data_IF_733386443876
#
_entry.id   IF_733386443876
#
_cell.length_a   1.000
_cell.length_b   1.000
_cell.length_c   1.000
_cell.angle_alpha   90.00
_cell.angle_beta   90.00
_cell.angle_gamma   90.00
#
_symmetry.space_group_name_H-M   'P 1'
#
loop_
_entity.id
_entity.type
_entity.pdbx_description
1 polymer ?
#
# COMPACT_ATOMS: atom_id res chain seq x y z
N UNK A 1 -10.97 -2.86 3.83
CA UNK A 1 -9.62 -3.37 3.87
C UNK A 1 -8.95 -4.24 3.13
N UNK A 2 -8.08 -3.71 2.27
CA UNK A 2 -7.37 -4.46 1.11
C UNK A 2 -5.92 -5.22 2.18
N UNK A 3 -5.91 -6.38 1.71
CA UNK A 3 -4.90 -7.26 1.96
C UNK A 3 -4.60 -8.53 0.89
N UNK A 4 -3.06 -8.20 0.80
CA UNK A 4 -2.57 -8.80 -0.35
C UNK A 4 -1.08 -9.65 0.39
N UNK A 5 -1.16 -10.67 -0.30
CA UNK A 5 0.26 -11.68 -0.23
C UNK A 5 1.41 -11.00 -1.27
N UNK A 6 2.39 -10.47 -0.85
CA UNK A 6 3.34 -9.83 -1.60
C UNK A 6 4.22 -11.47 -1.69
N UNK A 7 4.93 -11.15 -3.54
CA UNK A 7 5.41 -11.61 -3.35
C UNK A 7 7.37 -11.79 -2.97
N UNK A 8 8.59 -12.45 -2.82
CA UNK A 8 9.88 -11.76 -2.90
C UNK A 8 10.35 -10.60 -3.24
N UNK A 9 9.38 -10.91 -4.74
CA UNK A 9 10.08 -9.69 -5.43
C UNK A 9 9.57 -8.63 -5.96
N UNK A 10 8.04 -8.13 -4.74
CA UNK A 10 7.59 -7.31 -4.52
C UNK A 10 7.69 -6.33 -3.83
N UNK A 11 8.06 -7.41 -2.21
CA UNK A 11 8.97 -6.81 -1.31
C UNK A 11 10.37 -6.46 -1.27
N UNK A 12 10.67 -7.10 -2.05
CA UNK A 12 12.25 -6.48 -2.19
C UNK A 12 12.46 -4.95 -3.52
N UNK A 13 11.28 -5.04 -4.33
CA UNK A 13 11.01 -4.11 -5.00
C UNK A 13 10.89 -2.39 -3.87
N UNK A 14 9.94 -2.92 -3.21
CA UNK A 14 8.75 -1.76 -1.83
C UNK A 14 10.64 -1.42 -1.17
N UNK A 15 11.42 -2.32 -0.76
CA UNK A 15 12.00 -2.07 0.61
C UNK A 15 13.22 -1.29 -0.66
N UNK A 16 13.22 -1.32 -1.63
CA UNK A 16 15.10 -0.66 -2.66
C UNK A 16 14.46 0.96 -2.89
N UNK A 17 12.88 1.33 -2.66
CA UNK A 17 13.17 2.67 -2.91
C UNK A 17 13.30 3.26 -2.26
N UNK A 18 13.86 4.38 -2.53
CA UNK A 18 14.56 5.69 -1.78
C UNK A 18 13.33 6.67 -1.15
N UNK A 19 13.59 6.82 0.08
CA UNK A 19 12.56 7.63 0.65
C UNK A 19 12.24 8.74 0.39
N UNK A 20 13.82 9.81 -0.43
CA UNK A 20 13.61 10.97 -0.78
C UNK A 20 12.48 10.80 -2.42
N UNK A 21 12.76 9.58 -2.51
CA UNK A 21 11.64 9.53 -4.02
C UNK A 21 10.38 9.84 -3.49
N UNK A 22 9.83 9.41 -1.93
CA UNK A 22 8.36 9.64 -2.01
C UNK A 22 7.77 10.67 -1.96
N UNK A 23 6.62 10.69 -2.36
CA UNK A 23 5.94 12.17 -2.00
C UNK A 23 5.62 11.93 -0.78
N UNK A 24 5.09 10.97 -0.02
CA UNK A 24 4.59 11.01 1.50
C UNK A 24 5.91 9.81 1.88
N UNK A 25 7.26 10.67 2.54
CA UNK A 25 7.79 9.69 2.48
C UNK A 25 7.67 8.51 4.23
N UNK A 26 7.98 7.33 3.57
CA UNK A 26 7.40 6.16 4.87
C UNK A 26 8.13 4.94 4.49
N UNK A 27 9.19 4.14 5.05
CA UNK A 27 9.76 2.97 4.89
C UNK A 27 8.70 1.90 4.92
N UNK A 28 8.85 0.97 3.40
CA UNK A 28 8.32 -0.44 3.57
C UNK A 28 8.02 -0.86 4.84
N UNK A 29 9.03 -1.01 5.35
CA UNK A 29 9.27 -1.65 7.07
C UNK A 29 8.61 -1.35 8.29
N UNK A 30 7.82 -0.17 8.07
CA UNK A 30 7.26 1.05 8.59
C UNK A 30 5.54 0.62 8.67
N UNK A 31 5.32 -0.04 6.95
CA UNK A 31 4.07 0.16 7.01
C UNK A 31 3.31 -1.61 7.18
N UNK A 32 4.53 -2.80 7.34
CA UNK A 32 3.82 -4.32 7.67
C UNK A 32 4.27 -4.47 8.65
N UNK A 33 3.49 -5.44 9.37
CA UNK A 33 4.01 -6.23 10.38
C UNK A 33 4.82 -7.88 10.18
N UNK A 34 4.31 -8.07 9.15
CA UNK A 34 4.67 -9.30 8.24
C UNK A 34 5.18 -8.87 6.84
N UNK A 35 6.30 -9.01 6.33
CA UNK A 35 6.71 -8.49 4.63
C UNK A 35 5.65 -8.77 3.38
N UNK A 36 5.07 -10.17 3.92
CA UNK A 36 4.56 -11.40 2.85
C UNK A 36 3.19 -10.50 3.21
N UNK A 37 2.16 -9.61 3.71
CA UNK A 37 1.32 -9.56 4.26
C UNK A 37 1.26 -8.33 4.44
N UNK A 38 0.63 -7.41 3.28
CA UNK A 38 0.53 -6.09 3.14
C UNK A 38 -0.87 -5.93 3.50
N UNK A 39 -1.40 -5.59 4.64
CA UNK A 39 -3.08 -4.88 4.67
C UNK A 39 -2.90 -3.23 5.20
N UNK A 40 -4.34 -2.42 3.80
CA UNK A 40 -4.49 -1.31 4.19
C UNK A 40 -5.91 -1.07 4.12
N UNK A 41 -5.98 0.30 4.30
CA UNK A 41 -7.74 1.00 4.01
C UNK A 41 -7.53 1.13 2.67
N UNK A 42 -8.54 0.41 2.24
CA UNK A 42 -8.79 0.24 0.50
C UNK A 42 -9.45 1.17 0.06
N UNK A 43 -8.81 3.03 0.65
CA UNK A 43 -9.80 4.46 0.06
C UNK A 43 -8.95 4.89 -0.54
N UNK A 44 -8.73 5.42 -1.51
CA UNK A 44 -8.09 6.88 -1.75
C UNK A 44 -7.87 7.57 -1.24
N UNK A 45 -6.74 8.78 -0.77
CA UNK A 45 -6.55 9.85 0.07
C UNK A 45 -6.63 11.05 -0.61
N UNK A 46 -7.07 10.97 -2.15
CA UNK A 46 -7.50 12.24 -2.30
C UNK A 46 -8.81 12.41 -2.15
N UNK A 47 -9.75 11.53 -2.87
CA UNK A 47 -11.44 11.90 -3.03
C UNK A 47 -12.02 10.92 -2.22
N UNK A 48 -11.50 9.96 -1.62
CA UNK A 48 -12.45 8.61 -1.01
C UNK A 48 -13.03 7.65 -2.51
N UNK A 49 -12.41 7.11 -3.49
CA UNK A 49 -13.05 6.45 -4.47
C UNK A 49 -11.66 5.32 -4.11
N UNK A 50 -12.14 4.03 -4.48
CA UNK A 50 -11.63 2.70 -4.15
C UNK A 50 -10.70 2.49 -5.36
N UNK A 51 -9.27 2.42 -4.89
CA UNK A 51 -8.03 1.95 -6.04
C UNK A 51 -8.89 0.70 -6.49
N UNK A 52 -8.08 0.48 -7.67
CA UNK A 52 -8.16 -0.95 -8.13
C UNK A 52 -6.63 -1.69 -8.27
N UNK A 53 -7.06 -2.79 -7.55
CA UNK A 53 -5.85 -3.36 -7.13
C UNK A 53 -5.08 -4.29 -8.65
N UNK A 54 -3.55 -4.22 -8.53
CA UNK A 54 -2.82 -4.53 -9.85
C UNK A 54 -2.98 -4.30 -10.96
N UNK A 55 -3.00 -2.91 -11.07
CA UNK A 55 -3.42 -1.34 -11.73
C UNK A 55 -2.45 -0.43 -11.71
N UNK A 56 -1.88 0.37 -12.72
CA UNK A 56 -0.80 1.39 -12.79
C UNK A 56 0.48 1.54 -12.94
N UNK A 57 0.97 1.63 -12.64
CA UNK A 57 2.54 2.27 -13.06
C UNK A 57 3.03 1.52 -12.17
N UNK A 58 3.13 1.13 -11.12
CA UNK A 58 3.71 0.68 -9.81
C UNK A 58 3.50 -0.48 -9.30
N UNK A 59 2.84 -1.46 -10.06
CA UNK A 59 2.92 -3.05 -9.64
C UNK A 59 1.86 -2.91 -8.46
N UNK A 60 1.28 -1.99 -8.33
CA UNK A 60 0.13 -1.46 -6.64
C UNK A 60 -1.27 -1.59 -7.50
N UNK A 61 -1.85 -0.43 -6.59
CA UNK A 61 -3.19 0.35 -7.16
C UNK A 61 -3.51 1.11 -8.28
N UNK A 62 -3.93 1.57 -8.63
CA UNK A 62 -4.68 2.56 -9.19
C UNK A 62 -5.82 2.94 -8.95
N UNK A 63 -6.31 4.25 -8.86
CA UNK A 63 -7.21 4.82 -8.48
C UNK A 63 -8.15 5.34 -9.78
N UNK A 64 -8.48 5.41 -10.52
CA UNK A 64 -8.97 5.73 -11.59
C UNK A 64 -10.58 6.95 -12.19
N UNK A 65 -10.54 6.90 -10.68
CA UNK A 65 -11.04 8.43 -10.54
C UNK A 65 -10.60 9.84 -10.54
N UNK A 66 -9.11 10.03 -10.56
CA UNK A 66 -8.36 11.01 -10.84
C UNK A 66 -6.77 11.16 -11.10
N UNK A 67 -6.57 9.35 -11.33
CA UNK A 67 -5.40 9.15 -11.84
C UNK A 67 -4.31 8.77 -10.76
N UNK A 68 -4.50 8.44 -9.66
CA UNK A 68 -3.21 8.48 -8.47
C UNK A 68 -3.08 6.65 -8.80
N UNK A 69 -1.34 7.07 -8.77
CA UNK A 69 -0.65 5.37 -8.37
C UNK A 69 -0.34 4.93 -7.16
N UNK A 70 -0.64 3.50 -6.82
CA UNK A 70 0.08 3.38 -5.55
C UNK A 70 1.10 2.24 -6.14
N UNK A 71 2.04 2.29 -4.81
CA UNK A 71 2.86 1.11 -5.14
C UNK A 71 2.82 -0.31 -4.43
N UNK A 72 3.49 -1.45 -4.43
CA UNK A 72 3.18 -2.39 -3.64
C UNK A 72 3.28 -2.33 -2.27
N UNK A 73 3.83 -1.23 -1.98
CA UNK A 73 3.11 -1.31 -0.42
C UNK A 73 1.99 0.12 -0.16
N UNK A 74 1.38 -0.09 -0.47
CA UNK A 74 0.65 1.19 -0.84
C UNK A 74 0.93 2.85 -0.44
N UNK A 75 2.33 3.09 -1.32
CA UNK A 75 2.95 4.76 -1.25
C UNK A 75 2.08 5.04 -2.26
N UNK A 76 2.07 6.70 -2.57
CA UNK A 76 1.68 6.95 -3.13
C UNK A 76 3.04 7.34 -4.14
N UNK A 77 2.93 7.07 -5.50
CA UNK A 77 3.99 7.76 -6.20
C UNK A 77 3.73 8.44 -7.47
N UNK A 78 2.32 8.52 -7.93
CA UNK A 78 1.71 9.98 -8.85
C UNK A 78 0.49 9.90 -8.78
N UNK A 79 0.01 10.90 -9.19
CA UNK A 79 -1.09 11.77 -9.18
C UNK A 79 -1.80 12.64 -8.26
N UNK A 80 -3.22 12.84 -7.57
CA UNK A 80 -3.29 14.07 -6.82
C UNK A 80 -3.01 13.11 -5.52
N UNK A 81 -3.30 12.09 -5.07
CA UNK A 81 -3.14 11.61 -3.91
C UNK A 81 -2.19 12.49 -2.73
N UNK A 82 -2.98 13.07 -1.91
CA UNK A 82 -1.95 13.75 -0.62
C UNK A 82 -0.77 12.52 -0.27
N UNK A 83 -1.37 11.15 0.51
CA UNK A 83 -0.39 10.55 1.47
C UNK A 83 -0.86 9.03 0.51
N UNK A 84 -0.07 8.14 1.46
CA UNK A 84 0.59 7.02 1.24
C UNK A 84 -1.57 6.15 1.90
N UNK A 85 -1.64 5.48 1.26
CA UNK A 85 -3.07 4.19 1.75
C UNK A 85 -2.90 4.46 3.09
N UNK A 86 -3.90 4.36 3.92
CA UNK A 86 -4.23 4.53 5.22
C UNK A 86 -3.53 2.91 5.94
N UNK A 87 -2.85 2.45 7.35
CA UNK A 87 -2.47 1.25 7.61
C UNK A 87 -3.18 1.20 9.12
N UNK A 88 -4.24 0.49 9.12
CA UNK A 88 -5.10 0.16 9.90
C UNK A 88 -4.29 -0.11 11.22
N UNK A 89 -5.19 -0.59 12.23
CA UNK A 89 -4.83 -1.14 13.27
C UNK A 89 -5.42 -2.68 13.17
N UNK A 90 -4.07 -3.44 13.33
CA UNK A 90 -4.29 -5.01 12.80
C UNK A 90 -3.51 -5.48 13.98
N UNK A 91 -3.74 -7.42 14.38
CA UNK A 91 -2.99 -8.13 15.47
C UNK A 91 -2.57 -9.63 14.37
N UNK A 92 -1.86 -10.35 14.14
CA UNK A 92 -2.00 -11.49 13.68
C UNK A 92 -2.49 -12.41 15.24
N UNK A 93 -3.11 -13.44 14.93
CA UNK A 93 -3.55 -14.14 15.76
C UNK A 93 -3.07 -15.31 15.97
N UNK A 94 -2.66 -15.82 14.69
CA UNK A 94 -1.74 -16.67 14.10
C UNK A 94 -1.57 -16.74 12.84
N UNK A 95 -0.87 -17.97 12.16
CA UNK A 95 -0.62 -17.41 10.78
C UNK A 95 -1.79 -17.60 9.98
N UNK A 96 -2.43 -17.77 9.92
CA UNK A 96 -3.85 -17.53 8.96
C UNK A 96 -4.58 -16.95 9.19
N UNK A 97 -5.16 -16.22 10.62
CA UNK A 97 -6.33 -15.31 11.16
C UNK A 97 -5.29 -13.91 11.54
N UNK A 98 -5.84 -12.80 10.85
CA UNK A 98 -5.53 -11.85 11.19
C UNK A 98 -7.29 -10.66 11.85
N UNK A 99 -7.00 -9.70 13.14
CA UNK A 99 -7.99 -9.32 13.61
C UNK A 99 -7.26 -7.40 13.30
N UNK A 100 -8.88 -7.40 13.02
CA UNK A 100 -8.50 -5.59 12.36
C UNK A 100 -9.37 -4.90 13.29
N UNK A 101 -8.62 -4.01 13.69
CA UNK A 101 -9.48 -3.04 14.64
C UNK A 101 -9.03 -3.49 16.11
#
# INVERSE_FOLDING_TARGET
>A
VFIRRRTKEEITEAQKVAITDLPDPEDDTERVQNPEWLVMVGVCTHLGCIPLGQKGDYNGWYCPCHGSHYDTSGRIRKGPAPTNLEIPEYVFLNDNTIKIG
#
